data_IF_311463609115
#
_entry.id   IF_311463609115
#
_cell.length_a   1.000
_cell.length_b   1.000
_cell.length_c   1.000
_cell.angle_alpha   90.00
_cell.angle_beta   90.00
_cell.angle_gamma   90.00
#
_symmetry.space_group_name_H-M   'P 1'
#
loop_
_entity.id
_entity.type
_entity.pdbx_description
1 polymer ?
#
# COMPACT_ATOMS: atom_id res chain seq x y z
N UNK A 1 10.62 19.60 -4.19
CA UNK A 1 11.27 18.31 -5.14
C UNK A 1 10.25 16.91 -5.03
N UNK A 2 9.74 16.32 -5.88
CA UNK A 2 9.10 15.20 -6.14
C UNK A 2 9.43 14.31 -4.72
N UNK A 3 7.58 13.95 -4.13
CA UNK A 3 8.29 12.92 -2.51
C UNK A 3 7.85 11.77 -3.65
N UNK A 4 7.84 11.21 -4.98
CA UNK A 4 7.88 10.09 -5.62
C UNK A 4 8.58 10.31 -7.11
N UNK A 5 9.27 10.40 -7.26
CA UNK A 5 10.16 10.21 -9.30
C UNK A 5 10.60 8.55 -9.50
N UNK A 6 9.92 8.22 -10.22
CA UNK A 6 10.07 6.82 -11.37
C UNK A 6 10.23 7.47 -12.85
N UNK A 7 11.26 6.72 -13.15
CA UNK A 7 11.74 6.59 -14.57
C UNK A 7 11.88 5.57 -15.22
N UNK A 8 11.22 5.29 -16.53
CA UNK A 8 11.81 3.63 -17.25
C UNK A 8 11.26 2.60 -16.21
N UNK A 9 10.64 2.78 -15.19
CA UNK A 9 10.35 1.39 -14.26
C UNK A 9 9.81 0.35 -14.80
N UNK A 10 10.46 -0.93 -15.35
CA UNK A 10 9.83 -1.87 -15.87
C UNK A 10 10.16 -3.22 -15.19
N UNK A 11 8.84 -4.27 -14.48
CA UNK A 11 9.40 -5.07 -14.27
C UNK A 11 8.42 -6.54 -14.83
N UNK A 12 9.82 -7.51 -14.71
CA UNK A 12 9.26 -9.22 -15.58
C UNK A 12 9.22 -10.10 -14.72
N UNK A 13 8.39 -10.75 -14.79
CA UNK A 13 8.26 -12.10 -13.55
C UNK A 13 8.78 -13.17 -14.13
N UNK A 14 9.44 -14.19 -13.96
CA UNK A 14 9.98 -15.10 -14.92
C UNK A 14 9.10 -16.22 -14.18
N UNK A 15 7.97 -16.91 -14.86
CA UNK A 15 6.80 -17.79 -14.43
C UNK A 15 7.51 -19.38 -14.77
N UNK A 16 7.65 -20.36 -13.79
CA UNK A 16 7.86 -21.63 -14.28
C UNK A 16 6.53 -22.26 -14.60
N UNK A 17 6.69 -22.57 -16.06
CA UNK A 17 6.01 -23.45 -16.68
C UNK A 17 5.86 -25.04 -16.41
N UNK A 18 4.53 -25.20 -15.31
CA UNK A 18 4.71 -26.45 -15.48
C UNK A 18 3.99 -27.61 -16.24
N UNK A 19 4.57 -28.48 -17.17
CA UNK A 19 3.37 -28.93 -17.98
C UNK A 19 2.50 -30.18 -17.32
N UNK A 20 1.74 -30.49 -17.71
CA UNK A 20 0.47 -31.92 -17.29
C UNK A 20 1.01 -32.76 -17.46
N UNK A 21 1.06 -33.37 -16.21
CA UNK A 21 1.09 -35.25 -16.53
C UNK A 21 2.81 -35.49 -15.65
N UNK A 22 3.02 -37.02 -15.33
CA UNK A 22 4.08 -37.52 -15.06
C UNK A 22 5.40 -37.21 -16.10
N UNK A 23 5.28 -37.78 -17.05
CA UNK A 23 6.30 -37.11 -18.18
C UNK A 23 6.52 -35.69 -18.30
N UNK A 24 5.94 -34.49 -18.00
CA UNK A 24 5.99 -33.59 -17.89
C UNK A 24 6.78 -33.55 -16.68
N UNK A 25 6.44 -33.92 -15.57
CA UNK A 25 7.34 -33.61 -14.32
C UNK A 25 8.66 -34.16 -13.80
N UNK A 26 9.05 -35.41 -14.75
CA UNK A 26 10.15 -35.62 -14.83
C UNK A 26 11.00 -34.92 -15.90
N UNK A 27 10.56 -34.59 -17.27
CA UNK A 27 11.06 -33.50 -18.22
C UNK A 27 11.79 -32.42 -17.52
N UNK A 28 10.38 -31.66 -16.62
CA UNK A 28 10.82 -30.13 -15.60
C UNK A 28 12.20 -30.53 -15.03
N UNK A 29 12.50 -31.64 -14.62
CA UNK A 29 13.43 -31.77 -13.66
C UNK A 29 14.93 -31.57 -14.64
N UNK A 30 15.09 -31.51 -15.75
CA UNK A 30 16.37 -31.74 -16.39
C UNK A 30 16.05 -30.39 -17.74
N UNK A 31 15.02 -30.05 -17.89
CA UNK A 31 14.72 -28.50 -18.73
C UNK A 31 13.75 -28.02 -18.06
N UNK A 32 14.02 -26.73 -17.42
CA UNK A 32 13.00 -25.56 -17.10
C UNK A 32 12.48 -24.70 -17.69
N UNK A 33 11.37 -24.83 -18.14
CA UNK A 33 10.81 -23.66 -19.28
C UNK A 33 10.09 -22.44 -18.50
N UNK A 34 10.90 -21.00 -18.77
CA UNK A 34 10.02 -20.14 -17.94
C UNK A 34 9.50 -18.96 -18.81
N UNK A 35 8.18 -18.61 -18.40
CA UNK A 35 7.41 -17.51 -19.38
C UNK A 35 7.68 -16.13 -18.61
N UNK A 36 8.20 -15.27 -19.32
CA UNK A 36 8.28 -13.91 -19.35
C UNK A 36 7.19 -13.04 -19.32
N UNK A 37 7.00 -12.87 -17.61
CA UNK A 37 5.50 -11.84 -17.97
C UNK A 37 5.97 -10.13 -17.43
N UNK A 38 5.87 -9.76 -18.43
CA UNK A 38 5.74 -8.01 -18.28
C UNK A 38 4.59 -7.69 -17.50
N UNK A 39 4.93 -7.31 -16.34
CA UNK A 39 4.05 -6.78 -15.23
C UNK A 39 3.77 -5.02 -15.34
N UNK A 40 5.20 -4.47 -15.19
CA UNK A 40 5.56 -3.34 -15.78
C UNK A 40 6.23 -3.25 -16.82
N UNK A 41 5.74 -2.27 -17.72
CA UNK A 41 6.63 -1.69 -18.93
C UNK A 41 7.09 -0.69 -19.28
N UNK A 42 8.10 0.35 -18.73
CA UNK A 42 8.55 1.51 -19.10
C UNK A 42 7.34 2.32 -18.32
N UNK A 43 7.40 2.61 -17.25
CA UNK A 43 6.27 3.47 -16.87
C UNK A 43 6.96 4.61 -16.13
N UNK A 44 7.01 5.87 -16.16
CA UNK A 44 7.46 7.17 -15.81
C UNK A 44 6.32 8.04 -15.12
N UNK A 45 6.48 8.86 -13.86
CA UNK A 45 5.59 9.45 -13.41
C UNK A 45 6.86 10.32 -11.91
N UNK A 46 6.19 11.12 -11.74
CA UNK A 46 6.19 12.25 -10.69
C UNK A 46 4.88 12.27 -9.37
N UNK A 47 5.18 12.36 -8.16
CA UNK A 47 4.08 13.06 -7.28
C UNK A 47 5.00 13.69 -6.46
N UNK A 48 4.49 14.83 -6.40
CA UNK A 48 5.14 16.26 -5.37
C UNK A 48 4.43 15.49 -4.00
N UNK A 49 5.41 16.10 -3.36
CA UNK A 49 4.87 16.23 -1.08
C UNK A 49 3.52 16.39 -1.17
N UNK A 50 3.06 15.84 -0.13
CA UNK A 50 1.03 16.06 0.32
C UNK A 50 0.65 15.96 -0.93
N UNK A 51 0.68 15.20 -2.33
CA UNK A 51 -0.37 14.93 -3.35
C UNK A 51 -0.82 13.28 -2.67
N UNK A 52 -2.10 13.42 -3.34
CA UNK A 52 -3.26 12.40 -3.14
C UNK A 52 -3.65 11.99 -4.38
N UNK A 53 -2.74 11.26 -4.68
CA UNK A 53 -3.10 10.23 -6.39
C UNK A 53 -3.73 9.24 -6.11
N UNK A 54 -4.91 9.28 -7.36
CA UNK A 54 -5.41 7.54 -7.79
C UNK A 54 -4.78 7.38 -8.87
N UNK A 55 -4.40 5.62 -8.09
CA UNK A 55 -3.90 5.02 -8.86
C UNK A 55 -4.51 3.30 -9.57
N UNK A 56 -5.24 3.89 -10.73
CA UNK A 56 -6.46 3.15 -10.86
C UNK A 56 -6.14 2.07 -12.51
N UNK A 57 -6.75 1.07 -12.18
CA UNK A 57 -6.73 0.42 -13.61
C UNK A 57 -7.72 -1.01 -13.30
N UNK A 58 -7.64 -1.93 -14.58
CA UNK A 58 -8.12 -3.27 -14.33
C UNK A 58 -7.08 -3.72 -13.41
N UNK A 59 -7.50 -5.00 -13.06
CA UNK A 59 -6.82 -6.32 -12.12
C UNK A 59 -5.95 -7.17 -13.26
N UNK A 60 -4.90 -6.79 -12.84
CA UNK A 60 -3.95 -7.32 -13.40
C UNK A 60 -2.75 -6.11 -14.31
N UNK A 61 -3.41 -4.72 -13.89
CA UNK A 61 -2.61 -3.90 -14.80
C UNK A 61 -1.43 -3.58 -14.38
N UNK A 62 -1.15 -3.70 -13.14
CA UNK A 62 0.24 -3.33 -12.66
C UNK A 62 0.18 -2.59 -11.08
N UNK A 63 -0.94 -2.04 -10.53
CA UNK A 63 -1.10 -1.25 -9.56
C UNK A 63 -0.17 -2.32 -8.32
N UNK A 64 -0.33 -2.69 -8.12
CA UNK A 64 0.08 -3.92 -6.27
C UNK A 64 1.57 -4.23 -7.02
N UNK A 65 1.92 -3.93 -8.26
CA UNK A 65 3.54 -4.82 -8.56
C UNK A 65 4.15 -3.03 -8.43
N UNK A 66 3.49 -2.11 -8.96
CA UNK A 66 3.83 -0.56 -8.56
C UNK A 66 4.15 -0.45 -7.54
N UNK A 67 3.24 -0.39 -6.19
CA UNK A 67 3.04 0.14 -5.03
C UNK A 67 4.53 -0.92 -4.57
N UNK A 68 4.37 -1.88 -4.65
CA UNK A 68 5.44 -2.96 -4.16
C UNK A 68 6.87 -2.86 -4.51
N UNK A 69 6.93 -1.91 -5.76
CA UNK A 69 8.40 -1.72 -5.88
C UNK A 69 8.48 -0.17 -5.30
N UNK A 70 7.65 1.07 -5.06
CA UNK A 70 7.51 1.67 -4.65
C UNK A 70 7.95 2.15 -3.08
N UNK A 71 7.19 0.45 -2.21
CA UNK A 71 7.85 0.64 -0.63
C UNK A 71 9.06 -0.16 -0.72
N UNK A 72 9.96 -0.56 -1.78
CA UNK A 72 10.94 -1.83 -1.61
C UNK A 72 10.80 -2.87 -0.93
N UNK A 73 9.11 -3.31 -0.96
CA UNK A 73 8.84 -4.87 -1.44
C UNK A 73 9.20 -5.95 -2.58
N UNK A 74 9.51 -5.23 -3.40
CA UNK A 74 9.66 -5.88 -4.83
C UNK A 74 10.95 -4.84 -5.13
N UNK A 75 12.20 -5.24 -6.19
CA UNK A 75 12.87 -5.49 -7.15
C UNK A 75 12.95 -4.89 -8.51
N UNK A 76 12.91 -3.85 -9.37
CA UNK A 76 12.15 -3.83 -10.52
C UNK A 76 13.61 -4.27 -11.20
N UNK A 77 13.35 -4.54 -12.50
CA UNK A 77 13.69 -5.63 -13.56
C UNK A 77 14.85 -4.30 -13.76
N UNK A 78 14.18 -3.18 -14.28
CA UNK A 78 14.99 -2.11 -14.61
C UNK A 78 14.21 -0.71 -14.65
N UNK A 79 14.95 0.45 -14.87
CA UNK A 79 14.36 1.75 -14.46
C UNK A 79 15.17 2.21 -12.92
N UNK A 80 14.25 3.15 -12.37
CA UNK A 80 14.77 4.12 -11.54
C UNK A 80 13.97 4.72 -10.39
N UNK A 81 13.68 4.71 -9.19
CA UNK A 81 12.89 4.97 -8.51
C UNK A 81 13.61 5.64 -7.18
N UNK A 82 12.88 6.83 -7.41
CA UNK A 82 12.99 7.59 -5.53
C UNK A 82 12.25 7.56 -4.83
N UNK A 83 11.88 7.47 -3.63
CA UNK A 83 10.74 8.11 -2.84
C UNK A 83 11.68 8.82 -1.41
N UNK A 84 11.13 9.62 -1.61
CA UNK A 84 11.88 10.85 -0.39
C UNK A 84 13.34 10.87 -0.43
N UNK A 85 13.85 10.86 -2.09
CA UNK A 85 15.17 10.94 -2.04
C UNK A 85 15.97 9.39 -2.10
N UNK A 86 15.13 8.35 -1.24
CA UNK A 86 15.82 6.94 -1.05
C UNK A 86 15.59 6.05 -2.05
N UNK A 87 16.59 4.96 -2.58
CA UNK A 87 16.10 3.94 -3.55
C UNK A 87 15.68 2.81 -2.69
N UNK A 88 14.02 2.49 -2.91
CA UNK A 88 13.26 1.74 -2.12
C UNK A 88 13.75 0.56 -1.53
N UNK A 89 14.40 -0.41 -2.98
CA UNK A 89 15.04 -1.33 -2.28
C UNK A 89 15.93 -1.59 -1.71
N UNK A 90 16.76 -0.48 -1.31
CA UNK A 90 18.04 -0.66 -0.77
C UNK A 90 17.41 -0.61 0.83
N UNK A 91 16.20 -0.43 1.11
CA UNK A 91 15.65 -0.48 2.67
C UNK A 91 16.19 -0.09 3.94
N UNK A 92 16.87 1.22 3.33
CA UNK A 92 17.35 2.12 4.79
C UNK A 92 16.44 1.96 5.89
N UNK A 93 16.81 2.08 7.17
CA UNK A 93 15.92 2.11 8.62
C UNK A 93 15.18 3.56 7.79
N UNK A 94 15.86 4.59 7.88
CA UNK A 94 15.05 5.96 7.91
C UNK A 94 14.08 6.13 6.98
N UNK A 95 14.32 5.43 5.35
CA UNK A 95 13.72 4.83 4.81
C UNK A 95 12.41 3.70 5.26
N UNK A 96 12.15 3.42 5.72
CA UNK A 96 11.24 2.42 5.87
C UNK A 96 10.40 3.09 7.41
N UNK A 97 10.88 4.08 8.10
CA UNK A 97 10.77 4.88 9.04
C UNK A 97 9.53 6.10 8.35
N UNK A 98 10.03 6.46 7.07
CA UNK A 98 9.27 7.25 6.35
C UNK A 98 7.58 7.36 5.78
N UNK A 99 7.59 5.87 5.72
CA UNK A 99 6.94 4.83 4.60
C UNK A 99 5.86 4.33 5.29
N UNK A 100 4.03 3.79 4.65
CA UNK A 100 3.81 3.04 5.09
C UNK A 100 2.90 2.60 3.89
N UNK A 101 2.62 0.90 4.11
CA UNK A 101 2.03 0.40 3.16
C UNK A 101 0.63 -0.40 3.89
N UNK A 102 -0.31 -0.55 3.18
CA UNK A 102 -1.72 -0.82 3.70
C UNK A 102 -2.06 -2.08 2.55
N UNK A 103 -2.74 -2.49 2.72
CA UNK A 103 -3.10 -3.81 1.61
C UNK A 103 -4.55 -3.91 2.23
N UNK A 104 -5.78 -3.71 1.52
CA UNK A 104 -7.10 -4.09 1.85
C UNK A 104 -7.65 -5.89 1.90
N UNK A 105 -6.37 -6.65 1.07
CA UNK A 105 -6.94 -7.62 1.33
C UNK A 105 -5.91 -8.43 2.22
N UNK A 106 -5.11 -8.10 3.53
CA UNK A 106 -3.68 -8.78 4.00
C UNK A 106 -4.50 -8.07 5.05
N UNK A 107 -4.50 -9.24 6.11
CA UNK A 107 -4.06 -8.76 7.76
C UNK A 107 -3.13 -8.53 7.93
N UNK A 108 -2.84 -7.49 8.82
CA UNK A 108 -1.31 -7.21 9.83
C UNK A 108 -1.84 -7.11 10.79
N UNK A 109 -2.74 -7.17 11.54
CA UNK A 109 -2.94 -7.38 13.14
C UNK A 109 -3.09 -8.51 13.25
N UNK A 110 -2.47 -9.55 14.45
CA UNK A 110 -2.53 -10.83 14.73
C UNK A 110 -3.85 -11.06 14.89
N UNK A 111 -4.74 -12.26 14.64
CA UNK A 111 -5.80 -12.64 14.75
C UNK A 111 -6.23 -12.87 15.78
N UNK A 112 -5.02 -13.14 17.25
CA UNK A 112 -5.93 -13.91 18.43
C UNK A 112 -5.46 -12.77 19.49
N UNK A 113 -4.65 -11.48 19.02
CA UNK A 113 -4.71 -10.83 20.01
C UNK A 113 -5.16 -9.12 20.20
N UNK A 114 -5.74 -8.75 20.79
CA UNK A 114 -5.97 -6.88 20.37
C UNK A 114 -5.04 -6.14 19.27
N UNK A 115 -6.00 -5.80 18.84
CA UNK A 115 -5.25 -4.10 18.05
C UNK A 115 -3.97 -3.53 18.92
N UNK A 116 -4.80 -3.19 20.15
CA UNK A 116 -3.46 -2.31 20.83
C UNK A 116 -2.26 -3.31 20.69
N UNK A 117 -1.89 -4.56 21.12
CA UNK A 117 -0.88 -5.41 21.06
C UNK A 117 -0.25 -4.97 19.54
N UNK A 118 -0.83 -4.75 18.71
CA UNK A 118 0.25 -4.67 17.09
C UNK A 118 0.41 -3.15 17.47
N UNK A 119 -0.05 -1.96 17.78
CA UNK A 119 0.32 -0.72 18.21
C UNK A 119 1.30 -0.21 19.32
N UNK A 120 1.34 -1.19 19.79
CA UNK A 120 2.94 -1.38 21.05
C UNK A 120 3.78 -1.71 20.70
N UNK A 121 3.69 -2.91 19.67
CA UNK A 121 4.98 -3.92 19.28
C UNK A 121 5.41 -2.57 17.93
N UNK A 122 4.28 -2.03 17.36
CA UNK A 122 5.02 -1.06 16.28
C UNK A 122 5.62 0.60 16.92
N UNK A 123 4.82 0.56 18.05
CA UNK A 123 5.86 1.93 18.84
C UNK A 123 7.37 1.33 19.32
N UNK A 124 7.51 -0.27 19.53
CA UNK A 124 8.99 -0.23 19.80
C UNK A 124 9.38 -0.34 18.44
N UNK A 125 9.21 -1.11 17.43
CA UNK A 125 9.66 -1.39 16.24
C UNK A 125 10.29 0.08 15.34
N UNK A 126 9.35 1.04 15.10
CA UNK A 126 9.83 2.39 14.84
C UNK A 126 10.20 3.01 16.01
N UNK A 127 11.02 2.90 17.33
CA UNK A 127 11.30 3.71 18.08
C UNK A 127 10.38 4.91 18.46
N UNK A 128 9.30 4.93 18.03
CA UNK A 128 8.18 6.10 18.61
C UNK A 128 8.15 6.39 20.34
N UNK A 129 8.87 7.77 20.16
CA UNK A 129 8.76 8.19 22.16
C UNK A 129 7.14 7.89 22.74
N UNK A 130 7.16 8.08 23.80
CA UNK A 130 5.75 7.60 24.29
C UNK A 130 4.98 8.98 24.52
N UNK A 131 5.42 10.07 24.18
CA UNK A 131 4.37 11.21 24.29
C UNK A 131 3.96 11.14 23.08
N UNK A 132 4.87 11.11 21.40
CA UNK A 132 4.22 10.97 20.56
C UNK A 132 3.33 9.73 20.36
N UNK A 133 3.51 8.70 20.38
CA UNK A 133 2.79 7.55 20.53
C UNK A 133 1.55 7.52 20.70
N UNK A 134 1.35 8.28 22.60
CA UNK A 134 0.14 8.39 22.74
C UNK A 134 -0.46 9.80 22.25
N UNK A 135 -0.25 10.30 21.65
CA UNK A 135 -0.78 11.71 21.00
C UNK A 135 -1.10 11.17 19.50
N UNK A 136 -0.53 10.50 19.03
CA UNK A 136 -1.21 9.47 17.69
C UNK A 136 -2.36 9.00 17.90
N UNK A 137 -2.21 7.70 18.65
CA UNK A 137 -3.15 6.79 19.06
C UNK A 137 -4.50 7.42 19.53
N UNK A 138 -4.39 8.42 20.13
CA UNK A 138 -5.42 9.46 20.76
C UNK A 138 -5.99 10.22 19.48
N UNK A 139 -5.39 10.49 19.09
CA UNK A 139 -6.08 11.67 17.48
C UNK A 139 -6.39 10.38 16.30
N UNK A 140 -5.93 9.10 16.28
CA UNK A 140 -6.15 8.31 15.51
C UNK A 140 -7.29 7.43 15.73
N UNK A 141 -7.75 7.21 17.10
CA UNK A 141 -8.68 5.97 17.60
C UNK A 141 -9.80 7.20 17.62
N UNK A 142 -9.53 8.52 18.17
CA UNK A 142 -10.56 9.40 17.84
C UNK A 142 -10.95 9.32 16.01
N UNK A 143 -10.72 9.95 15.41
CA UNK A 143 -10.71 10.20 13.85
C UNK A 143 -11.23 8.83 13.22
N UNK A 144 -11.05 7.68 13.80
CA UNK A 144 -12.27 6.58 13.16
C UNK A 144 -13.34 5.35 13.95
N UNK A 145 -13.30 6.55 15.04
CA UNK A 145 -14.03 6.18 16.43
C UNK A 145 -13.89 4.49 16.43
N UNK A 146 -12.45 4.33 17.21
CA UNK A 146 -12.24 2.69 17.46
C UNK A 146 -11.89 3.07 19.07
N UNK A 147 -12.00 3.87 19.47
CA UNK A 147 -11.44 3.44 21.33
C UNK A 147 -11.66 2.79 22.12
N UNK A 148 -13.43 2.17 21.77
CA UNK A 148 -13.66 0.97 22.71
C UNK A 148 -13.33 -0.61 21.82
N UNK A 149 -12.74 -0.49 20.94
CA UNK A 149 -12.87 -2.06 20.16
C UNK A 149 -10.82 -2.19 20.06
N UNK A 150 -10.33 -1.06 20.81
CA UNK A 150 -9.30 -1.52 20.48
C UNK A 150 -8.08 -2.79 21.51
N UNK A 151 -9.59 -2.74 22.25
CA UNK A 151 -8.72 -3.71 23.02
C UNK A 151 -9.59 -5.09 23.56
N UNK A 152 -10.46 -4.89 21.83
CA UNK A 152 -10.72 -6.41 22.08
C UNK A 152 -10.02 -7.34 20.72
N UNK A 153 -10.02 -8.72 20.87
CA UNK A 153 -9.21 -9.59 20.63
C UNK A 153 -9.92 -9.44 18.76
N UNK A 154 -8.37 -9.18 17.82
CA UNK A 154 -8.87 -8.92 16.20
C UNK A 154 -9.68 -9.63 15.90
N UNK A 155 -10.07 -11.25 15.53
CA UNK A 155 -10.73 -11.79 15.35
C UNK A 155 -12.43 -11.99 15.68
N UNK A 156 -12.66 -11.09 16.79
CA UNK A 156 -13.94 -10.55 17.15
C UNK A 156 -14.64 -9.20 16.25
N UNK A 157 -13.73 -8.69 15.38
CA UNK A 157 -14.07 -7.32 15.04
C UNK A 157 -14.61 -7.64 13.70
N UNK A 158 -15.30 -6.66 13.05
CA UNK A 158 -15.54 -6.54 12.08
C UNK A 158 -14.70 -6.49 10.59
N UNK A 159 -15.26 -6.64 9.50
CA UNK A 159 -13.85 -6.50 8.84
C UNK A 159 -13.49 -4.92 8.47
N UNK A 160 -14.77 -4.07 8.64
CA UNK A 160 -14.51 -2.74 8.52
C UNK A 160 -13.62 -1.84 9.81
N UNK A 161 -13.71 -2.23 11.24
CA UNK A 161 -13.22 -2.11 12.20
C UNK A 161 -11.66 -2.36 12.30
N UNK A 162 -11.97 -4.07 12.01
CA UNK A 162 -10.26 -4.62 11.33
C UNK A 162 -9.40 -3.38 10.65
N UNK A 163 -10.34 -3.26 9.37
CA UNK A 163 -9.20 -2.64 8.40
C UNK A 163 -9.12 -0.74 9.18
N UNK A 164 -10.06 -0.47 9.90
CA UNK A 164 -10.02 0.63 10.82
C UNK A 164 -8.61 0.66 11.90
N UNK A 165 -8.69 -0.47 12.96
CA UNK A 165 -7.03 -0.56 13.49
C UNK A 165 -5.99 -0.99 12.42
N UNK A 166 -6.23 -1.38 11.40
CA UNK A 166 -4.80 -1.85 10.68
C UNK A 166 -4.04 -0.24 9.85
N UNK A 167 -5.08 0.47 9.62
CA UNK A 167 -4.85 1.77 9.25
C UNK A 167 -4.12 2.62 10.51
N UNK A 168 -4.75 2.53 11.97
CA UNK A 168 -3.83 2.85 12.76
C UNK A 168 -2.94 2.23 12.68
N UNK A 169 -2.87 1.10 12.67
CA UNK A 169 -0.78 0.70 13.46
C UNK A 169 -0.23 1.07 11.64
N UNK A 170 -0.12 1.34 10.63
CA UNK A 170 0.41 1.50 10.17
C UNK A 170 0.39 3.39 10.23
N UNK A 171 0.12 4.14 10.44
CA UNK A 171 -0.11 5.52 11.17
C UNK A 171 0.66 6.00 11.91
N UNK A 172 0.38 5.35 13.29
CA UNK A 172 1.43 5.43 14.34
C UNK A 172 2.52 5.97 14.54
N UNK A 173 3.41 5.79 13.31
CA UNK A 173 5.18 6.31 13.23
C UNK A 173 5.27 7.62 12.63
N UNK A 174 3.72 8.25 11.96
CA UNK A 174 3.53 9.56 11.15
C UNK A 174 4.15 9.15 9.65
N UNK A 175 4.28 8.50 8.88
CA UNK A 175 5.00 8.12 7.58
C UNK A 175 4.47 9.52 6.98
N UNK A 176 5.87 9.47 5.61
CA UNK A 176 5.57 10.61 4.89
C UNK A 176 4.81 10.58 3.98
N UNK A 177 4.92 9.24 3.24
CA UNK A 177 4.17 8.68 2.15
C UNK A 177 3.41 7.47 3.19
N UNK A 178 2.09 7.36 1.75
CA UNK A 178 1.03 6.15 2.12
C UNK A 178 1.02 5.46 1.28
N UNK A 179 1.47 4.27 1.36
CA UNK A 179 0.71 3.45 -0.08
C UNK A 179 -0.58 2.81 0.27
N UNK A 180 -1.57 2.63 -0.12
CA UNK A 180 -3.10 2.19 0.20
C UNK A 180 -3.47 1.44 -1.07
N UNK A 181 -3.37 0.24 -1.08
CA UNK A 181 -3.77 -0.80 -2.23
C UNK A 181 -4.59 -1.33 -1.75
N UNK A 182 -6.06 -0.97 -2.38
CA UNK A 182 -6.86 -1.09 -2.48
C UNK A 182 -8.02 -1.21 -0.89
N UNK A 183 -8.03 0.07 -0.10
CA UNK A 183 -8.16 -0.08 1.08
C UNK A 183 -9.96 -0.23 1.44
N UNK A 184 -10.38 -0.28 0.71
CA UNK A 184 -12.23 -0.13 0.71
C UNK A 184 -12.90 -1.26 0.22
N UNK A 185 -12.07 -2.54 -0.36
CA UNK A 185 -12.08 -3.85 -0.63
C UNK A 185 -12.67 -4.82 0.17
N UNK A 186 -14.03 -5.15 -0.22
CA UNK A 186 -14.89 -6.09 0.78
C UNK A 186 -15.51 -5.15 2.18
N UNK A 187 -15.99 -3.66 1.94
CA UNK A 187 -16.25 -2.94 3.03
C UNK A 187 -17.71 -2.70 2.56
N UNK A 188 -18.28 -2.64 3.44
CA UNK A 188 -20.22 -1.83 2.84
C UNK A 188 -19.83 -0.41 2.69
N UNK A 189 -20.83 -0.06 1.81
CA UNK A 189 -21.03 2.04 1.50
C UNK A 189 -20.98 2.56 2.48
N UNK A 190 -20.86 2.31 3.69
CA UNK A 190 -20.70 3.65 5.14
C UNK A 190 -19.51 3.39 5.29
N UNK A 191 -18.76 2.18 5.10
CA UNK A 191 -17.71 2.06 5.73
C UNK A 191 -16.80 2.42 4.70
N UNK A 192 -16.96 2.33 3.50
CA UNK A 192 -16.32 2.98 2.03
C UNK A 192 -16.16 4.39 2.74
N UNK A 193 -17.21 5.32 2.93
CA UNK A 193 -17.62 6.79 2.88
C UNK A 193 -16.92 7.06 4.42
N UNK A 194 -16.64 6.21 5.36
CA UNK A 194 -15.65 6.88 6.49
C UNK A 194 -14.30 6.39 6.44
N UNK A 195 -14.23 6.03 5.21
CA UNK A 195 -12.60 6.10 5.34
C UNK A 195 -12.15 6.37 4.00
N UNK A 196 -12.96 6.60 3.49
CA UNK A 196 -12.59 7.92 2.42
C UNK A 196 -12.46 9.57 3.33
N UNK A 197 -13.49 9.74 3.89
CA UNK A 197 -13.47 11.16 4.86
C UNK A 197 -12.19 10.97 5.52
N UNK A 198 -12.01 9.80 6.05
CA UNK A 198 -10.57 10.24 7.23
C UNK A 198 -9.30 9.97 6.11
N UNK A 199 -8.77 9.27 4.64
CA UNK A 199 -8.07 9.59 4.19
C UNK A 199 -7.65 10.71 3.43
N UNK A 200 -8.73 11.75 3.10
CA UNK A 200 -8.71 13.16 3.09
C UNK A 200 -8.23 13.80 4.02
N UNK A 201 -8.77 13.55 5.35
CA UNK A 201 -8.62 14.62 6.27
C UNK A 201 -6.91 13.95 6.99
N UNK A 202 -6.64 13.16 6.78
CA UNK A 202 -5.17 12.47 7.50
C UNK A 202 -4.28 13.17 6.33
N UNK A 203 -4.78 13.09 5.08
CA UNK A 203 -3.57 14.06 4.17
C UNK A 203 -3.67 15.55 3.96
N UNK A 204 -4.87 15.99 4.59
CA UNK A 204 -4.95 17.39 4.72
C UNK A 204 -4.16 18.03 6.21
N UNK A 205 -4.53 17.13 7.41
CA UNK A 205 -4.04 17.60 8.63
C UNK A 205 -2.58 17.17 8.54
N UNK A 206 -1.59 16.33 7.85
CA UNK A 206 -0.55 16.04 8.49
C UNK A 206 -0.08 15.72 6.94
N UNK A 207 -0.39 16.35 5.88
CA UNK A 207 0.46 16.48 4.41
C UNK A 207 0.77 15.47 3.95
N UNK A 208 0.64 14.12 4.10
CA UNK A 208 1.15 12.93 4.17
C UNK A 208 0.62 12.60 2.29
N UNK A 209 1.79 12.12 1.70
CA UNK A 209 1.62 12.16 0.67
C UNK A 209 1.39 10.83 0.29
N UNK A 210 0.07 10.35 -0.47
CA UNK A 210 -1.44 9.08 -0.79
C UNK A 210 -0.84 8.88 -2.03
N UNK A 211 -0.81 7.16 -2.23
CA UNK A 211 -0.74 6.68 -3.50
C UNK A 211 -2.31 5.82 -3.19
N UNK A 212 -3.37 5.97 -3.98
CA UNK A 212 -4.69 5.04 -3.13
C UNK A 212 -4.59 3.93 -4.70
N UNK A 213 -4.41 3.04 -4.49
CA UNK A 213 -5.40 1.70 -5.74
C UNK A 213 -6.51 1.65 -5.07
N UNK A 214 -7.11 1.62 -6.01
CA UNK A 214 -8.90 1.35 -6.20
C UNK A 214 -9.34 0.65 -7.60
N UNK A 215 -10.28 0.28 -7.58
CA UNK A 215 -11.35 -0.27 -8.91
C UNK A 215 -12.37 0.10 -8.69
N UNK A 216 -12.47 0.93 -7.52
CA UNK A 216 -13.99 1.63 -7.34
C UNK A 216 -13.73 3.54 -8.27
N UNK A 217 -14.65 3.69 -8.72
CA UNK A 217 -14.35 5.04 -9.39
C UNK A 217 -14.56 6.17 -8.22
N UNK A 218 -16.23 5.90 -7.38
CA UNK A 218 -16.29 6.51 -6.59
C UNK A 218 -14.99 6.58 -5.15
N UNK A 219 -14.46 5.97 -5.08
CA UNK A 219 -12.96 6.61 -4.01
C UNK A 219 -12.06 7.09 -4.76
N UNK A 220 -12.01 7.47 -6.29
CA UNK A 220 -10.91 8.11 -6.86
C UNK A 220 -11.67 9.38 -6.79
N UNK A 221 -12.47 9.65 -7.44
CA UNK A 221 -13.74 10.98 -7.58
C UNK A 221 -13.60 11.71 -5.82
N UNK A 222 -14.11 10.81 -5.09
CA UNK A 222 -14.05 11.94 -3.76
C UNK A 222 -12.77 12.46 -3.26
N UNK A 223 -11.60 11.29 -3.91
CA UNK A 223 -10.07 11.78 -2.72
C UNK A 223 -9.01 12.74 -4.15
N UNK A 224 -9.09 11.62 -4.59
CA UNK A 224 -8.10 12.44 -6.10
C UNK A 224 -8.41 13.59 -6.78
N UNK A 225 -7.69 14.19 -6.87
CA UNK A 225 -7.56 15.48 -8.07
C UNK A 225 -6.55 15.08 -9.11
N UNK A 226 -5.90 14.34 -9.11
CA UNK A 226 -5.05 13.81 -10.15
C UNK A 226 -5.22 11.96 -9.67
N UNK A 227 -5.04 11.49 -11.49
CA UNK A 227 -5.16 9.84 -11.42
C UNK A 227 -4.65 10.12 -11.98
N UNK A 228 -3.70 8.39 -12.47
CA UNK A 228 -2.84 8.20 -12.90
C UNK A 228 -3.46 6.41 -13.38
N UNK A 229 -3.48 6.23 -14.76
CA UNK A 229 -4.47 4.91 -15.26
C UNK A 229 -3.38 4.22 -16.32
N UNK A 230 -3.12 2.95 -15.57
CA UNK A 230 -2.34 2.09 -16.18
C UNK A 230 -3.19 0.77 -16.80
N UNK A 231 -2.66 0.70 -17.78
CA UNK A 231 -3.43 -0.60 -18.27
C UNK A 231 -2.05 -1.67 -18.68
N UNK A 232 -2.11 -2.76 -18.80
CA UNK A 232 -1.42 -4.02 -19.04
C UNK A 232 0.30 -3.68 -18.80
N UNK A 233 0.39 -2.92 -17.63
CA UNK A 233 1.39 -2.63 -17.17
C UNK A 233 2.46 -1.33 -17.69
N UNK A 234 1.16 -0.49 -18.45
CA UNK A 234 1.78 0.85 -19.30
C UNK A 234 0.84 2.00 -18.76
N UNK A 235 1.25 3.36 -18.79
CA UNK A 235 0.50 4.49 -17.87
C UNK A 235 -0.04 4.90 -19.46
N UNK A 236 -1.23 5.03 -19.17
CA UNK A 236 -2.23 5.80 -20.32
C UNK A 236 -2.07 7.02 -20.38
N UNK A 237 -2.75 7.09 -19.02
CA UNK A 237 -3.27 8.57 -19.13
C UNK A 237 -2.37 9.12 -17.44
N UNK A 238 -2.00 10.68 -17.21
CA UNK A 238 -1.52 11.16 -16.22
C UNK A 238 -2.17 12.27 -16.11
N UNK A 239 -3.04 12.89 -15.14
CA UNK A 239 -3.88 13.94 -15.21
C UNK A 239 -5.15 14.25 -14.18
N UNK A 240 -5.64 15.51 -14.44
CA UNK A 240 -6.94 15.71 -13.35
C UNK A 240 -8.30 15.91 -13.95
#
# INVERSE_FOLDING_TARGET
MPAIDVKNLTKIYSVFQKEPGFSGTIKSLFRRKYQKIKALEDISFEIKEGELVGFIGPNGAGKTTTLKCLSGLLYPTSGQISVLGYRPWQRQENFLKEIAFVMGQKNQLWWELPPMETFLLNKEIYDIPQSQFKKALADLTQLLSVGDIVNTPTKKLSLGQRMKCELIASLLHSPQVLFLDEPTIGLDVVMQSKLREFIGEYNRKFGATIILTSHYMGDVQALCRRVIIISVGQIIFDGQ
#
